data_IF_689068234586
#
_entry.id   IF_689068234586
#
_cell.length_a   1.000
_cell.length_b   1.000
_cell.length_c   1.000
_cell.angle_alpha   90.00
_cell.angle_beta   90.00
_cell.angle_gamma   90.00
#
_symmetry.space_group_name_H-M   'P 1'
#
loop_
_entity.id
_entity.type
_entity.pdbx_description
1 polymer ?
#
# COMPACT_ATOMS: atom_id res chain seq x y z
N UNK A 1 -14.76 70.81 7.78
CA UNK A 1 -15.89 71.13 7.05
C UNK A 1 -16.56 69.68 7.26
N UNK A 2 -17.72 69.14 8.29
CA UNK A 2 -19.22 69.34 8.11
C UNK A 2 -19.56 67.94 7.63
N UNK A 3 -20.42 67.29 8.34
CA UNK A 3 -21.22 66.93 9.13
C UNK A 3 -21.83 65.44 9.52
N UNK A 4 -21.89 64.56 10.49
CA UNK A 4 -22.97 64.06 10.61
C UNK A 4 -24.18 64.02 9.83
N UNK A 5 -25.09 62.87 9.80
CA UNK A 5 -26.31 62.09 9.84
C UNK A 5 -26.61 60.94 9.76
N UNK A 6 -27.45 60.54 10.57
CA UNK A 6 -27.81 59.44 10.89
C UNK A 6 -29.34 59.84 9.95
N UNK A 7 -29.83 58.78 9.42
CA UNK A 7 -31.49 58.19 9.42
C UNK A 7 -31.97 56.36 9.79
N UNK A 8 -32.52 56.27 10.70
CA UNK A 8 -33.04 55.29 10.89
C UNK A 8 -34.87 55.06 10.14
N UNK A 9 -34.90 53.78 9.81
CA UNK A 9 -36.39 53.79 9.08
C UNK A 9 -36.81 51.75 9.61
N UNK A 10 -37.06 51.46 10.67
CA UNK A 10 -38.49 51.45 11.27
C UNK A 10 -39.37 50.37 10.14
N UNK A 11 -39.07 49.22 10.39
CA UNK A 11 -40.14 48.12 11.35
C UNK A 11 -41.64 47.83 10.02
N UNK A 12 -41.50 46.43 9.94
CA UNK A 12 -43.00 46.05 10.33
C UNK A 12 -42.72 44.65 9.97
N UNK A 13 -43.14 44.27 11.82
CA UNK A 13 -43.27 42.77 11.82
C UNK A 13 -44.99 42.51 11.21
N UNK A 14 -44.78 41.47 10.43
CA UNK A 14 -45.99 40.92 10.10
C UNK A 14 -45.79 39.56 10.86
N UNK A 15 -46.41 39.37 11.84
CA UNK A 15 -47.08 38.32 12.68
C UNK A 15 -48.13 37.35 11.72
N UNK A 16 -48.22 36.59 11.16
CA UNK A 16 -49.09 35.70 11.07
C UNK A 16 -49.44 34.25 12.16
N UNK A 17 -50.24 34.83 13.14
CA UNK A 17 -50.91 33.52 13.61
C UNK A 17 -51.78 32.72 12.73
N UNK A 18 -51.36 31.72 12.63
CA UNK A 18 -52.09 30.29 12.16
C UNK A 18 -52.45 29.36 13.00
N UNK A 19 -53.81 29.46 13.44
CA UNK A 19 -54.45 28.79 14.47
C UNK A 19 -54.27 27.24 14.65
N UNK A 20 -54.11 26.36 15.48
CA UNK A 20 -53.77 24.98 15.57
C UNK A 20 -55.18 24.60 15.44
N UNK A 21 -56.05 24.05 14.33
CA UNK A 21 -57.54 23.57 14.40
C UNK A 21 -57.02 21.86 14.00
N UNK A 22 -57.32 21.31 14.60
CA UNK A 22 -57.53 19.61 15.04
C UNK A 22 -58.62 20.10 13.93
N UNK A 23 -58.12 18.23 13.17
CA UNK A 23 -59.02 17.91 12.06
C UNK A 23 -58.68 16.51 11.95
N UNK A 24 -59.43 15.69 11.97
CA UNK A 24 -59.43 13.99 12.61
C UNK A 24 -59.08 12.90 11.38
N UNK A 25 -58.08 12.40 12.20
CA UNK A 25 -58.25 10.91 11.64
C UNK A 25 -59.04 10.46 9.94
N UNK A 26 -58.45 9.78 9.12
CA UNK A 26 -59.94 9.36 8.66
C UNK A 26 -59.88 7.62 8.91
N UNK A 27 -61.68 7.16 8.92
CA UNK A 27 -61.97 6.14 9.49
C UNK A 27 -60.94 4.87 8.85
N UNK A 28 -60.87 4.01 9.75
CA UNK A 28 -60.16 2.23 9.19
C UNK A 28 -61.04 1.49 8.70
N UNK A 29 -60.66 0.92 7.56
CA UNK A 29 -61.26 0.48 6.42
C UNK A 29 -61.70 -1.06 7.87
N UNK A 30 -62.88 -1.60 7.30
CA UNK A 30 -63.23 -2.88 8.23
C UNK A 30 -62.50 -3.87 7.57
N UNK A 31 -62.39 -5.00 8.97
CA UNK A 31 -61.70 -6.42 8.75
C UNK A 31 -63.00 -7.03 7.84
N UNK A 32 -61.98 -7.61 6.87
CA UNK A 32 -62.39 -8.95 6.67
C UNK A 32 -62.11 -10.42 7.07
N UNK A 33 -63.27 -11.17 7.87
CA UNK A 33 -63.05 -12.35 8.57
C UNK A 33 -62.87 -13.38 7.41
N UNK A 34 -62.39 -14.28 7.59
CA UNK A 34 -61.63 -15.87 6.90
C UNK A 34 -62.61 -15.96 6.22
N UNK A 35 -61.92 -16.62 4.46
CA UNK A 35 -62.61 -17.01 3.73
C UNK A 35 -62.23 -19.08 3.53
N UNK A 36 -62.94 -19.98 4.09
CA UNK A 36 -62.20 -21.42 4.15
C UNK A 36 -61.26 -22.02 3.00
N UNK A 37 -60.36 -22.99 3.72
CA UNK A 37 -59.60 -23.57 2.44
C UNK A 37 -60.76 -25.01 2.13
N UNK A 38 -59.81 -25.46 0.89
CA UNK A 38 -59.75 -26.96 0.49
C UNK A 38 -60.95 -27.26 -0.75
N UNK A 39 -60.68 -27.82 -2.04
CA UNK A 39 -59.85 -29.29 -1.87
C UNK A 39 -58.36 -28.99 -3.35
N UNK A 40 -57.03 -29.91 -3.50
CA UNK A 40 -56.42 -30.07 -4.06
C UNK A 40 -57.16 -30.64 -5.34
N UNK A 41 -56.33 -30.32 -6.04
CA UNK A 41 -56.15 -31.25 -7.54
C UNK A 41 -55.32 -31.81 -8.64
N UNK A 42 -54.84 -33.59 -8.24
CA UNK A 42 -54.17 -34.29 -8.64
C UNK A 42 -53.67 -34.42 -10.09
N UNK A 43 -52.65 -33.86 -10.83
CA UNK A 43 -52.44 -34.74 -12.33
C UNK A 43 -52.85 -35.05 -13.40
N UNK A 44 -52.11 -35.24 -14.86
CA UNK A 44 -50.81 -36.00 -14.87
C UNK A 44 -49.78 -35.49 -15.32
N UNK A 45 -48.65 -36.67 -15.42
CA UNK A 45 -47.33 -36.13 -16.14
C UNK A 45 -47.73 -37.16 -17.23
N UNK A 46 -46.55 -36.54 -18.03
CA UNK A 46 -45.85 -37.50 -19.71
C UNK A 46 -45.03 -36.40 -20.44
N UNK A 47 -44.38 -37.22 -21.32
CA UNK A 47 -43.20 -37.94 -21.10
C UNK A 47 -41.56 -37.67 -20.77
N UNK A 48 -40.84 -38.34 -20.75
CA UNK A 48 -39.35 -38.38 -20.78
C UNK A 48 -38.89 -38.36 -22.07
N UNK A 49 -37.92 -37.74 -21.97
CA UNK A 49 -36.80 -38.06 -23.37
C UNK A 49 -35.66 -38.52 -22.79
N UNK A 50 -35.10 -39.56 -23.36
CA UNK A 50 -33.94 -40.63 -23.16
C UNK A 50 -32.82 -39.99 -24.32
N UNK A 51 -31.21 -40.72 -23.82
CA UNK A 51 -30.35 -39.89 -24.16
C UNK A 51 -29.35 -40.45 -25.08
N UNK A 52 -28.34 -39.14 -25.01
CA UNK A 52 -26.78 -39.52 -25.63
C UNK A 52 -25.99 -39.26 -26.93
N UNK A 53 -25.15 -38.80 -27.25
CA UNK A 53 -23.46 -39.20 -27.23
C UNK A 53 -22.81 -38.59 -26.26
N UNK A 54 -21.78 -39.67 -25.73
CA UNK A 54 -21.08 -39.23 -25.04
C UNK A 54 -19.52 -39.27 -26.30
N UNK A 55 -18.46 -37.71 -25.64
CA UNK A 55 -17.34 -37.85 -26.12
C UNK A 55 -16.67 -36.15 -26.14
N UNK A 56 -16.06 -35.61 -25.55
CA UNK A 56 -14.81 -36.35 -25.37
C UNK A 56 -14.08 -35.39 -23.77
N UNK A 57 -13.03 -36.13 -22.97
CA UNK A 57 -12.19 -35.56 -21.91
C UNK A 57 -11.24 -34.51 -22.23
N UNK A 58 -11.08 -33.73 -21.86
CA UNK A 58 -10.17 -32.81 -21.15
C UNK A 58 -9.37 -31.94 -22.64
N UNK A 59 -8.70 -30.78 -21.51
CA UNK A 59 -8.44 -30.68 -20.24
C UNK A 59 -9.00 -28.59 -20.05
N UNK A 60 -9.13 -28.74 -18.72
CA UNK A 60 -8.82 -27.46 -18.21
C UNK A 60 -7.12 -27.37 -17.81
N UNK A 61 -6.90 -25.85 -18.06
CA UNK A 61 -5.98 -25.44 -17.20
C UNK A 61 -5.61 -24.38 -16.57
N UNK A 62 -5.66 -24.52 -15.06
CA UNK A 62 -5.03 -23.75 -13.81
C UNK A 62 -6.22 -22.54 -13.94
N UNK A 63 -7.17 -22.66 -13.28
CA UNK A 63 -7.52 -21.87 -11.78
C UNK A 63 -6.67 -22.58 -10.61
N UNK A 64 -5.68 -22.10 -10.41
CA UNK A 64 -5.32 -22.39 -9.08
C UNK A 64 -4.08 -21.53 -8.77
N UNK A 65 -4.43 -20.64 -7.90
CA UNK A 65 -3.01 -19.79 -7.20
C UNK A 65 -4.09 -19.29 -6.05
N UNK A 66 -4.39 -20.51 -4.77
CA UNK A 66 -4.55 -20.18 -3.69
C UNK A 66 -3.43 -19.68 -2.64
N UNK A 67 -3.19 -18.53 -2.96
CA UNK A 67 -2.51 -17.52 -2.45
C UNK A 67 -3.19 -17.30 -1.05
N UNK A 68 -3.34 -18.34 0.07
CA UNK A 68 -3.75 -18.17 0.98
C UNK A 68 -2.32 -17.27 2.18
N UNK A 69 -2.47 -16.07 1.86
CA UNK A 69 -1.41 -15.35 3.10
C UNK A 69 -0.42 -14.67 2.00
N UNK A 70 -0.97 -13.92 0.97
CA UNK A 70 0.44 -14.11 -0.43
C UNK A 70 1.68 -13.36 0.11
N UNK A 71 2.68 -14.36 0.41
CA UNK A 71 4.26 -13.53 0.43
C UNK A 71 4.79 -12.96 -0.93
N UNK A 72 4.33 -11.89 -1.18
CA UNK A 72 4.62 -10.65 -1.93
C UNK A 72 6.21 -11.52 -2.53
N UNK A 73 7.24 -11.50 -1.83
CA UNK A 73 8.40 -11.54 -2.34
C UNK A 73 8.72 -13.50 -3.15
N UNK A 74 7.41 -14.08 -2.80
CA UNK A 74 7.36 -14.93 -3.65
C UNK A 74 6.66 -15.16 -5.52
N UNK A 75 6.23 -14.16 -5.49
CA UNK A 75 5.19 -13.74 -6.23
C UNK A 75 6.13 -13.09 -7.77
N UNK A 76 6.47 -13.72 -9.04
CA UNK A 76 7.68 -13.75 -9.86
C UNK A 76 7.35 -12.02 -10.67
N UNK A 77 8.41 -11.99 -10.71
CA UNK A 77 9.25 -10.05 -11.34
C UNK A 77 8.63 -10.41 -12.80
N UNK A 78 7.80 -9.40 -13.13
CA UNK A 78 7.05 -9.08 -13.93
C UNK A 78 8.41 -8.40 -15.04
N UNK A 79 8.84 -8.76 -16.06
CA UNK A 79 9.87 -8.12 -17.34
C UNK A 79 9.02 -7.59 -18.26
N UNK A 80 7.98 -7.52 -18.27
CA UNK A 80 6.71 -6.92 -18.89
C UNK A 80 7.09 -5.41 -19.01
N UNK A 81 7.32 -4.26 -20.15
CA UNK A 81 6.95 -3.03 -19.90
C UNK A 81 5.75 -2.44 -19.66
N UNK A 82 5.54 -2.32 -18.43
CA UNK A 82 4.10 -1.32 -18.14
C UNK A 82 4.22 0.05 -18.63
N UNK A 83 2.77 0.14 -18.81
CA UNK A 83 2.58 1.59 -18.98
C UNK A 83 3.09 2.85 -18.05
N UNK A 84 3.54 4.10 -18.45
CA UNK A 84 4.11 5.15 -17.55
C UNK A 84 3.11 4.92 -16.28
N UNK A 85 2.94 5.57 -15.28
CA UNK A 85 2.47 5.86 -14.20
C UNK A 85 1.77 7.32 -14.41
N UNK A 86 0.21 7.38 -14.20
CA UNK A 86 -0.77 6.20 -13.44
C UNK A 86 -0.89 5.25 -14.67
N UNK A 87 -0.72 3.89 -14.67
CA UNK A 87 -1.20 2.74 -15.06
C UNK A 87 -2.33 2.65 -15.63
N UNK A 88 -3.52 2.92 -15.38
CA UNK A 88 -5.19 3.20 -15.97
C UNK A 88 -4.96 4.79 -15.22
N UNK A 89 -6.07 5.30 -16.51
CA UNK A 89 -6.84 6.72 -16.60
C UNK A 89 -7.76 6.22 -17.08
N UNK A 90 -9.00 7.27 -17.09
CA UNK A 90 -10.22 7.66 -17.83
C UNK A 90 -10.50 7.39 -18.92
N UNK A 91 -11.85 6.25 -18.91
CA UNK A 91 -12.18 5.73 -20.43
C UNK A 91 -12.28 7.37 -21.36
N UNK A 92 -12.19 7.23 -22.40
CA UNK A 92 -11.94 8.27 -23.19
C UNK A 92 -13.16 9.05 -23.15
N UNK A 93 -14.18 8.28 -22.98
CA UNK A 93 -15.68 8.76 -23.51
C UNK A 93 -16.32 9.97 -21.82
N UNK A 94 -15.20 9.87 -20.94
CA UNK A 94 -15.53 10.83 -19.77
C UNK A 94 -15.48 12.05 -19.71
N UNK A 95 -16.39 12.68 -19.69
CA UNK A 95 -16.22 14.36 -19.76
C UNK A 95 -15.33 14.80 -18.31
N UNK A 96 -14.63 16.15 -19.08
CA UNK A 96 -13.62 16.79 -17.65
C UNK A 96 -14.36 16.71 -16.45
N UNK A 97 -15.61 17.51 -16.43
CA UNK A 97 -16.45 17.65 -15.18
C UNK A 97 -16.86 16.33 -14.39
N UNK A 98 -16.67 15.30 -14.52
CA UNK A 98 -17.36 13.55 -14.38
C UNK A 98 -15.90 13.09 -13.82
N UNK A 99 -14.78 14.07 -13.94
CA UNK A 99 -13.25 12.71 -13.17
C UNK A 99 -13.38 13.71 -12.02
N UNK A 100 -13.05 12.29 -10.83
CA UNK A 100 -12.61 13.07 -9.51
C UNK A 100 -10.97 12.12 -9.26
N UNK A 101 -10.01 13.15 -9.20
CA UNK A 101 -8.65 12.08 -8.80
C UNK A 101 -8.33 13.14 -7.99
N UNK A 102 -7.69 12.32 -6.65
CA UNK A 102 -6.86 12.45 -5.95
C UNK A 102 -5.32 11.89 -6.27
N UNK A 103 -4.04 12.44 -5.86
CA UNK A 103 -2.76 12.12 -6.46
C UNK A 103 -2.07 12.41 -5.37
N UNK A 104 -1.02 12.10 -4.62
CA UNK A 104 0.48 12.55 -4.41
C UNK A 104 1.57 11.66 -4.80
N UNK A 105 2.53 12.96 -4.99
CA UNK A 105 4.39 12.04 -4.73
C UNK A 105 4.75 11.61 -3.88
N UNK A 106 3.91 11.12 -2.65
CA UNK A 106 4.39 10.72 -1.89
C UNK A 106 3.67 10.79 -0.47
N UNK A 107 2.81 9.61 -0.11
CA UNK A 107 1.84 9.40 0.63
C UNK A 107 1.98 7.84 1.25
N UNK A 108 1.11 7.24 2.47
CA UNK A 108 0.38 6.11 2.95
C UNK A 108 -0.85 5.59 2.62
N UNK A 109 -0.92 4.36 2.04
CA UNK A 109 -2.02 3.65 1.37
C UNK A 109 -2.40 2.28 2.27
N UNK A 110 -3.79 2.26 2.83
CA UNK A 110 -3.27 0.92 3.82
C UNK A 110 -4.40 -0.11 2.44
N UNK A 111 -4.25 -1.32 2.41
CA UNK A 111 -4.65 -2.15 1.20
C UNK A 111 -4.44 -3.51 1.71
N UNK A 112 -5.65 -4.40 1.49
CA UNK A 112 -5.41 -5.43 1.85
C UNK A 112 -4.81 -6.84 1.21
N UNK A 113 -4.02 -7.42 1.76
CA UNK A 113 -3.08 -8.54 1.32
C UNK A 113 -3.43 -9.93 2.29
N UNK A 114 -3.40 -10.92 1.73
CA UNK A 114 -4.43 -11.97 2.18
C UNK A 114 -5.43 -11.93 2.88
N UNK A 115 -5.54 -11.49 4.55
CA UNK A 115 -6.31 -11.31 5.55
C UNK A 115 -5.74 -10.21 6.57
N UNK A 116 -4.87 -9.89 5.61
CA UNK A 116 -4.43 -8.54 6.60
C UNK A 116 -3.83 -7.11 5.89
N UNK A 117 -4.52 -5.74 7.13
CA UNK A 117 -3.81 -4.51 6.35
C UNK A 117 -2.23 -4.77 6.09
N UNK A 118 -2.21 -4.14 4.94
CA UNK A 118 -0.83 -3.66 4.72
C UNK A 118 -0.67 -2.21 4.53
N UNK A 119 0.31 -1.80 4.79
CA UNK A 119 0.85 -0.09 4.72
C UNK A 119 1.36 -0.10 3.44
N UNK A 120 1.49 0.56 2.30
CA UNK A 120 1.73 0.49 1.27
C UNK A 120 2.13 2.18 1.11
N UNK A 121 3.65 3.03 1.30
CA UNK A 121 3.77 4.09 1.06
C UNK A 121 4.57 4.34 -0.52
N UNK A 122 4.45 5.38 -1.08
CA UNK A 122 5.13 6.00 -2.51
C UNK A 122 4.10 6.95 -3.11
N UNK A 123 4.18 7.09 -4.53
CA UNK A 123 3.24 8.01 -5.31
C UNK A 123 1.77 7.27 -5.51
N UNK A 124 0.70 7.87 -5.51
CA UNK A 124 -0.66 7.44 -6.00
C UNK A 124 -1.40 8.47 -6.92
N UNK A 125 -2.38 7.64 -7.65
CA UNK A 125 -3.17 8.15 -8.25
C UNK A 125 -4.28 7.45 -7.76
N UNK A 126 -5.62 8.08 -7.20
CA UNK A 126 -6.71 7.53 -7.25
C UNK A 126 -7.96 8.37 -8.78
N UNK A 127 -8.01 7.83 -8.84
CA UNK A 127 -9.35 8.23 -10.13
C UNK A 127 -10.58 7.81 -9.82
N UNK A 128 -11.90 8.31 -9.24
CA UNK A 128 -12.94 8.04 -9.50
C UNK A 128 -14.08 8.74 -10.39
N UNK A 129 -15.06 7.81 -10.76
CA UNK A 129 -16.31 8.27 -12.23
C UNK A 129 -17.19 7.01 -11.84
N UNK A 130 -18.45 8.28 -12.38
CA UNK A 130 -19.79 7.41 -12.57
C UNK A 130 -19.62 6.00 -13.74
N UNK A 131 -20.41 5.27 -13.46
CA UNK A 131 -20.64 3.90 -14.61
C UNK A 131 -21.34 4.45 -15.76
N UNK A 132 -22.26 5.57 -15.13
CA UNK A 132 -23.30 5.96 -16.23
C UNK A 132 -22.49 7.13 -17.55
N UNK A 133 -21.59 8.25 -16.64
CA UNK A 133 -20.66 8.68 -16.98
C UNK A 133 -20.11 7.98 -18.17
N UNK A 134 -19.43 7.09 -17.65
CA UNK A 134 -18.63 5.79 -19.31
C UNK A 134 -19.52 5.77 -20.22
N UNK A 135 -20.58 5.64 -19.66
CA UNK A 135 -21.73 4.58 -20.24
C UNK A 135 -20.97 2.91 -20.50
N UNK A 136 -21.03 2.57 -19.38
CA UNK A 136 -20.93 1.26 -19.22
C UNK A 136 -21.96 0.63 -18.04
N UNK A 137 -21.38 -1.21 -18.27
CA UNK A 137 -22.30 -1.72 -16.78
C UNK A 137 -21.07 -1.73 -15.94
N UNK A 138 -21.61 -2.58 -14.68
CA UNK A 138 -20.82 -2.53 -13.51
C UNK A 138 -19.90 -3.83 -13.98
N UNK A 139 -20.68 -4.68 -14.58
CA UNK A 139 -19.76 -6.13 -15.00
C UNK A 139 -19.08 -5.91 -16.01
N UNK A 140 -19.12 -5.03 -17.31
CA UNK A 140 -17.88 -4.03 -18.11
C UNK A 140 -16.92 -3.80 -17.48
N UNK A 141 -16.92 -3.22 -16.47
CA UNK A 141 -16.22 -2.31 -15.99
C UNK A 141 -15.20 -3.44 -14.71
N UNK A 142 -15.84 -3.99 -14.11
CA UNK A 142 -15.02 -5.24 -13.74
C UNK A 142 -14.68 -6.51 -14.44
N UNK A 143 -14.67 -6.27 -15.45
CA UNK A 143 -14.17 -7.26 -17.09
C UNK A 143 -12.81 -6.31 -17.20
N UNK A 144 -13.32 -5.18 -17.63
CA UNK A 144 -11.99 -4.84 -17.85
C UNK A 144 -10.62 -4.18 -17.31
N UNK A 145 -11.22 -3.76 -16.11
CA UNK A 145 -10.22 -3.53 -15.28
C UNK A 145 -9.59 -4.82 -14.54
N UNK A 146 -10.24 -6.01 -14.40
CA UNK A 146 -9.60 -6.62 -14.19
C UNK A 146 -8.88 -7.49 -15.15
N UNK A 147 -9.58 -7.54 -16.16
CA UNK A 147 -8.16 -7.88 -17.69
C UNK A 147 -6.94 -6.82 -17.79
N UNK A 148 -7.45 -5.55 -17.52
CA UNK A 148 -6.30 -4.68 -17.47
C UNK A 148 -5.15 -5.16 -16.52
N UNK A 149 -5.53 -4.83 -15.08
CA UNK A 149 -4.82 -5.10 -14.17
C UNK A 149 -3.63 -6.62 -14.21
N UNK A 150 -4.48 -7.94 -14.83
CA UNK A 150 -4.17 -8.92 -15.53
C UNK A 150 -2.82 -8.68 -16.54
N UNK A 151 -3.51 -8.27 -17.39
CA UNK A 151 -2.77 -7.97 -18.70
C UNK A 151 -1.32 -7.51 -18.62
N UNK A 152 -1.09 -6.41 -17.35
CA UNK A 152 0.04 -5.94 -16.71
C UNK A 152 0.74 -6.90 -16.01
N UNK A 153 0.36 -8.07 -15.79
CA UNK A 153 1.16 -9.32 -15.13
C UNK A 153 0.99 -9.42 -13.39
N UNK A 154 -0.32 -8.28 -12.75
CA UNK A 154 -1.20 -8.17 -11.33
C UNK A 154 -1.81 -9.40 -10.95
N UNK A 155 -1.25 -9.79 -10.05
CA UNK A 155 -1.67 -10.78 -9.04
C UNK A 155 -2.90 -10.25 -8.42
N UNK A 156 -3.53 -11.12 -7.99
CA UNK A 156 -4.68 -10.26 -7.33
C UNK A 156 -4.23 -11.17 -5.80
N UNK A 157 -4.42 -10.08 -4.59
CA UNK A 157 -3.11 -10.42 -3.63
C UNK A 157 -4.56 -10.92 -2.05
N UNK A 158 -5.18 -9.84 -2.35
CA UNK A 158 -6.74 -10.15 -1.01
C UNK A 158 -7.40 -11.04 -1.01
N UNK A 159 -7.80 -12.18 -0.13
CA UNK A 159 -8.62 -13.33 0.08
C UNK A 159 -10.27 -12.93 0.74
N UNK A 160 -9.97 -11.44 1.23
CA UNK A 160 -10.69 -11.15 2.02
C UNK A 160 -11.36 -9.44 1.83
N UNK A 161 -12.55 -9.16 1.99
CA UNK A 161 -12.99 -7.71 1.82
C UNK A 161 -13.06 -6.87 3.10
N UNK A 162 -13.35 -5.48 3.06
CA UNK A 162 -12.99 -4.78 4.34
C UNK A 162 -14.27 -5.08 5.15
N UNK A 163 -15.23 -5.66 4.20
CA UNK A 163 -16.77 -6.14 5.13
C UNK A 163 -17.01 -7.22 5.41
N UNK A 164 -15.94 -8.16 5.37
CA UNK A 164 -15.97 -9.62 5.58
C UNK A 164 -15.92 -9.54 7.35
N UNK A 165 -16.67 -9.89 8.04
CA UNK A 165 -17.63 -9.59 9.38
C UNK A 165 -16.12 -10.54 10.23
N UNK A 166 -15.31 -11.87 9.44
CA UNK A 166 -14.22 -11.98 10.39
C UNK A 166 -12.89 -11.37 10.38
N UNK A 167 -13.27 -10.72 9.31
CA UNK A 167 -11.88 -9.62 9.07
C UNK A 167 -12.41 -7.99 9.65
N UNK A 168 -13.23 -7.50 9.96
CA UNK A 168 -13.71 -6.66 10.86
C UNK A 168 -13.10 -6.99 12.45
N UNK A 169 -13.84 -8.14 12.34
CA UNK A 169 -13.62 -8.99 14.17
C UNK A 169 -12.27 -8.53 14.48
N UNK A 170 -11.45 -9.54 13.40
CA UNK A 170 -9.86 -9.31 13.48
C UNK A 170 -9.35 -8.46 14.00
N UNK A 171 -9.54 -7.41 13.34
CA UNK A 171 -9.62 -6.49 13.74
C UNK A 171 -9.95 -4.79 14.49
N UNK A 172 -10.76 -5.77 15.54
CA UNK A 172 -11.08 -5.09 16.25
C UNK A 172 -12.32 -4.53 16.72
N UNK A 173 -13.23 -4.97 15.37
CA UNK A 173 -14.59 -5.26 15.34
C UNK A 173 -15.88 -3.53 14.83
N UNK A 174 -14.71 -2.73 14.46
CA UNK A 174 -15.27 -0.86 14.29
C UNK A 174 -14.88 -0.67 12.95
N UNK A 175 -16.16 -1.61 12.09
CA UNK A 175 -16.22 -1.24 10.95
C UNK A 175 -16.10 -0.08 10.01
N UNK A 176 -16.49 0.98 10.95
CA UNK A 176 -16.13 2.31 10.48
C UNK A 176 -14.57 2.82 10.51
N UNK A 177 -13.79 2.73 11.73
CA UNK A 177 -12.48 2.80 11.91
C UNK A 177 -12.12 1.85 10.73
N UNK A 178 -11.96 0.89 10.62
CA UNK A 178 -11.33 0.28 9.44
C UNK A 178 -11.89 0.92 7.61
N UNK A 179 -12.89 0.96 7.84
CA UNK A 179 -13.35 1.62 6.25
C UNK A 179 -12.73 2.96 6.08
N UNK A 180 -12.69 3.63 6.97
CA UNK A 180 -11.73 4.80 6.96
C UNK A 180 -9.91 4.67 6.89
N UNK A 181 -9.55 3.18 7.79
CA UNK A 181 -8.08 3.35 7.51
C UNK A 181 -7.19 3.10 6.19
N UNK A 182 -8.66 1.91 5.19
CA UNK A 182 -8.42 1.48 4.00
C UNK A 182 -9.17 2.62 2.39
N UNK A 183 -9.40 3.63 2.88
CA UNK A 183 -10.28 4.69 2.40
C UNK A 183 -11.45 4.08 1.55
N UNK A 184 -11.96 3.20 2.27
CA UNK A 184 -13.09 2.39 1.75
C UNK A 184 -14.63 3.30 2.23
N UNK A 185 -15.77 2.80 1.62
CA UNK A 185 -16.85 3.67 1.67
C UNK A 185 -18.04 2.43 1.71
N UNK A 186 -18.37 1.64 2.27
CA UNK A 186 -18.68 0.47 2.79
C UNK A 186 -20.17 0.39 1.39
N UNK A 187 -19.88 0.35 0.55
CA UNK A 187 -20.73 0.07 -0.83
C UNK A 187 -20.49 -0.30 -2.03
N UNK A 188 -19.17 -1.14 -1.95
CA UNK A 188 -18.50 -1.56 -2.85
C UNK A 188 -18.87 -2.80 -3.30
N UNK A 189 -19.48 -3.38 -4.49
CA UNK A 189 -19.24 -4.53 -4.65
C UNK A 189 -18.08 -5.11 -4.82
N UNK A 190 -16.89 -4.91 -4.80
CA UNK A 190 -15.50 -5.40 -5.20
C UNK A 190 -14.55 -4.58 -4.44
N UNK A 191 -13.35 -5.32 -4.07
CA UNK A 191 -12.16 -4.40 -3.46
C UNK A 191 -11.13 -5.74 -4.17
N UNK A 192 -10.50 -5.25 -5.21
CA UNK A 192 -9.59 -6.28 -5.45
C UNK A 192 -8.35 -5.42 -5.58
N UNK A 193 -7.36 -6.41 -4.94
CA UNK A 193 -6.13 -5.46 -4.57
C UNK A 193 -5.03 -6.33 -5.54
N UNK A 194 -4.79 -5.95 -6.73
CA UNK A 194 -3.36 -6.51 -7.60
C UNK A 194 -1.80 -5.80 -6.93
N UNK A 195 -1.13 -6.98 -7.36
CA UNK A 195 0.57 -6.35 -7.10
C UNK A 195 1.16 -7.07 -8.58
N UNK A 196 2.33 -5.87 -8.65
CA UNK A 196 2.87 -6.38 -9.65
C UNK A 196 4.10 -5.82 -9.11
N UNK A 197 4.98 -7.26 -9.23
CA UNK A 197 6.38 -6.57 -8.79
C UNK A 197 7.22 -6.49 -10.44
N UNK A 198 8.11 -5.25 -10.45
CA UNK A 198 9.29 -5.31 -11.66
C UNK A 198 10.30 -5.23 -11.12
N UNK A 199 11.01 -5.09 -12.06
CA UNK A 199 12.78 -4.81 -11.77
C UNK A 199 12.76 -3.55 -11.30
N UNK A 200 11.59 -2.47 -11.01
CA UNK A 200 12.09 -0.69 -11.04
C UNK A 200 11.24 -0.76 -9.99
N UNK A 201 10.21 -1.49 -9.07
CA UNK A 201 9.88 -1.86 -7.65
C UNK A 201 8.58 -2.28 -7.88
N UNK A 202 7.87 -2.54 -6.84
CA UNK A 202 6.92 -2.76 -7.10
C UNK A 202 5.40 -1.44 -6.92
N UNK A 203 4.56 -1.87 -7.49
CA UNK A 203 3.33 -1.48 -7.84
C UNK A 203 2.05 -2.12 -7.64
N UNK A 204 1.17 -1.32 -7.53
CA UNK A 204 -0.16 -1.72 -7.03
C UNK A 204 -1.64 -1.29 -7.44
N UNK A 205 -2.28 -1.98 -7.70
CA UNK A 205 -3.60 -1.28 -8.14
C UNK A 205 -5.06 -1.87 -6.78
N UNK A 206 -5.46 -0.94 -6.52
CA UNK A 206 -6.81 -1.51 -5.93
C UNK A 206 -8.21 -1.06 -7.00
N UNK A 207 -8.95 -2.22 -7.27
CA UNK A 207 -10.00 -1.81 -7.97
C UNK A 207 -11.47 -1.74 -7.11
N UNK A 208 -12.03 -0.87 -7.15
CA UNK A 208 -13.36 -0.78 -6.04
C UNK A 208 -14.49 -0.24 -7.09
N UNK A 209 -15.27 -1.10 -7.29
CA UNK A 209 -16.53 -1.31 -8.28
C UNK A 209 -17.95 -1.51 -7.31
N UNK A 210 -19.22 -0.58 -7.58
CA UNK A 210 -20.11 -0.49 -6.90
C UNK A 210 -21.18 -0.43 -8.43
N UNK A 211 -22.74 -0.35 -7.95
CA UNK A 211 -23.41 -0.30 -8.75
C UNK A 211 -23.82 1.50 -9.37
N UNK A 212 -23.10 2.01 -8.49
CA UNK A 212 -22.77 3.62 -8.96
C UNK A 212 -21.71 4.18 -10.01
N UNK A 213 -20.70 3.70 -9.69
CA UNK A 213 -19.02 3.72 -10.15
C UNK A 213 -17.58 2.71 -10.03
N UNK A 214 -16.88 3.41 -10.63
CA UNK A 214 -15.83 2.64 -10.20
C UNK A 214 -14.57 3.79 -9.43
N UNK A 215 -13.84 3.15 -8.39
CA UNK A 215 -12.57 3.94 -7.88
C UNK A 215 -11.27 2.72 -8.18
N UNK A 216 -10.53 3.70 -8.91
CA UNK A 216 -8.63 3.24 -9.25
C UNK A 216 -8.05 3.44 -8.61
N UNK A 217 -7.40 3.12 -7.48
CA UNK A 217 -6.15 3.34 -7.12
C UNK A 217 -5.16 2.80 -7.56
N UNK A 218 -4.03 3.88 -8.24
CA UNK A 218 -2.71 3.21 -8.85
C UNK A 218 -1.95 3.68 -7.86
N UNK A 219 -0.77 2.61 -7.00
CA UNK A 219 0.46 2.94 -6.63
C UNK A 219 1.96 2.53 -7.12
N UNK A 220 2.34 3.49 -6.75
CA UNK A 220 3.90 3.43 -7.20
C UNK A 220 4.56 3.42 -6.09
N UNK A 221 4.85 2.20 -5.86
CA UNK A 221 5.44 2.29 -4.39
C UNK A 221 6.91 2.28 -4.06
N UNK A 222 6.67 3.60 -3.53
CA UNK A 222 8.57 4.15 -2.90
C UNK A 222 8.73 3.33 -2.05
N UNK A 223 9.44 2.88 -1.88
CA UNK A 223 10.00 1.91 -0.34
C UNK A 223 10.62 3.28 0.19
N UNK A 224 9.65 3.51 0.91
CA UNK A 224 9.79 4.34 2.01
C UNK A 224 11.60 3.71 2.84
N UNK A 225 12.13 4.15 3.63
CA UNK A 225 13.39 3.44 4.12
C UNK A 225 12.82 2.95 5.60
N UNK A 226 12.10 1.90 5.47
CA UNK A 226 12.26 0.86 5.70
C UNK A 226 13.93 0.44 6.18
N UNK A 227 14.43 1.04 7.03
CA UNK A 227 15.84 0.77 7.65
C UNK A 227 15.82 -0.75 7.75
N UNK A 228 15.19 -1.45 7.38
CA UNK A 228 15.69 -3.17 7.22
C UNK A 228 15.95 -3.37 6.18
N UNK A 229 16.85 -2.74 5.64
CA UNK A 229 17.59 -3.30 4.52
C UNK A 229 17.98 -4.86 4.80
N UNK A 230 17.08 -5.78 4.63
CA UNK A 230 17.60 -7.16 4.49
C UNK A 230 18.11 -6.95 3.00
N UNK A 231 19.57 -6.40 3.17
CA UNK A 231 20.63 -6.32 2.14
C UNK A 231 20.97 -7.58 2.07
N UNK A 232 21.03 -9.24 1.40
CA UNK A 232 21.93 -10.33 1.92
C UNK A 232 23.10 -9.96 1.47
N UNK A 233 23.81 -10.91 1.82
CA UNK A 233 25.31 -11.29 1.91
C UNK A 233 25.54 -11.20 -0.08
N UNK A 234 24.59 -12.09 -0.09
CA UNK A 234 24.76 -12.26 -2.04
C UNK A 234 24.58 -10.89 -2.70
N UNK A 235 23.92 -9.86 -2.25
CA UNK A 235 23.97 -8.31 -2.42
C UNK A 235 25.10 -7.53 -2.45
N UNK A 236 25.34 -7.50 -0.98
CA UNK A 236 26.26 -6.66 -0.37
C UNK A 236 27.38 -7.56 -0.72
N UNK A 237 28.21 -8.78 -1.57
CA UNK A 237 28.84 -8.90 -2.44
C UNK A 237 28.76 -8.51 -3.58
N UNK A 238 28.13 -8.55 -4.62
CA UNK A 238 28.15 -7.86 -6.13
C UNK A 238 27.66 -6.36 -6.05
N UNK A 239 27.70 -5.80 -4.88
CA UNK A 239 27.96 -4.34 -5.18
C UNK A 239 29.32 -4.20 -4.37
N UNK A 240 29.82 -4.68 -3.53
CA UNK A 240 31.48 -4.79 -3.13
C UNK A 240 32.54 -5.05 -4.44
N UNK A 241 32.16 -6.03 -5.37
CA UNK A 241 32.71 -6.75 -6.28
C UNK A 241 32.90 -5.52 -7.36
N UNK A 242 31.19 -4.84 -7.49
CA UNK A 242 31.37 -4.15 -8.92
C UNK A 242 31.67 -2.68 -8.77
N UNK A 243 31.37 -1.97 -7.10
CA UNK A 243 31.42 -0.77 -7.26
C UNK A 243 32.74 -0.57 -5.74
N UNK A 244 32.98 -1.80 -5.05
CA UNK A 244 34.02 -1.41 -3.82
C UNK A 244 33.48 -1.30 -3.00
N UNK A 245 32.02 -0.60 -2.66
CA UNK A 245 31.75 -0.22 -1.46
C UNK A 245 30.00 0.00 -1.53
N UNK A 246 28.90 -0.50 -0.19
CA UNK A 246 27.50 -0.41 -0.04
C UNK A 246 26.99 0.70 1.11
N UNK A 247 26.32 1.22 0.98
CA UNK A 247 25.60 1.92 1.58
C UNK A 247 24.41 0.94 2.32
N UNK A 248 24.52 0.87 3.88
CA UNK A 248 24.08 0.20 4.67
C UNK A 248 23.02 0.74 5.01
N UNK A 249 21.53 1.23 5.75
CA UNK A 249 20.84 1.69 6.53
C UNK A 249 20.39 0.98 7.70
N UNK A 250 21.87 1.12 8.84
CA UNK A 250 21.69 0.31 9.81
C UNK A 250 21.39 1.84 10.57
N UNK A 251 20.37 1.47 11.70
CA UNK A 251 19.61 2.67 12.65
C UNK A 251 20.25 2.29 13.67
N UNK A 252 20.65 3.88 14.27
CA UNK A 252 20.78 4.25 15.69
C UNK A 252 20.09 5.03 16.81
N UNK A 253 19.68 5.15 17.74
CA UNK A 253 19.15 6.42 18.67
C UNK A 253 19.74 7.32 18.48
N UNK A 254 18.97 8.72 18.32
CA UNK A 254 19.65 10.28 18.07
C UNK A 254 21.11 9.63 19.16
N UNK A 255 21.64 10.53 18.60
CA UNK A 255 23.23 10.85 19.61
C UNK A 255 23.51 9.61 20.49
N UNK A 256 23.29 8.44 19.83
CA UNK A 256 23.56 7.07 20.71
C UNK A 256 24.55 6.50 19.44
N UNK A 257 25.09 5.88 19.55
CA UNK A 257 26.13 4.77 18.92
C UNK A 257 25.66 3.35 19.23
N UNK A 258 24.85 2.99 20.36
CA UNK A 258 24.26 1.28 20.71
C UNK A 258 23.60 0.98 19.31
N UNK A 259 24.26 -0.53 18.94
CA UNK A 259 23.40 -1.00 17.74
C UNK A 259 22.05 -1.10 18.49
N UNK A 260 20.79 -1.00 17.47
CA UNK A 260 20.02 -1.25 17.95
C UNK A 260 19.82 -2.63 17.58
N UNK A 261 18.56 -3.50 18.16
CA UNK A 261 17.87 -5.13 17.92
C UNK A 261 17.73 -5.07 16.39
N UNK A 262 17.16 -4.13 15.80
CA UNK A 262 16.40 -4.06 14.37
C UNK A 262 17.93 -3.98 13.41
N UNK A 263 18.85 -3.53 13.88
CA UNK A 263 19.89 -3.48 12.91
C UNK A 263 20.67 -4.62 13.12
N UNK A 264 20.52 -5.59 13.77
CA UNK A 264 21.21 -7.11 14.15
C UNK A 264 21.05 -7.63 12.48
N UNK A 265 20.22 -7.71 12.12
CA UNK A 265 19.81 -8.77 10.80
C UNK A 265 20.75 -8.08 9.70
N UNK A 266 21.13 -7.18 9.89
CA UNK A 266 22.15 -6.53 8.57
C UNK A 266 23.47 -6.98 9.07
N UNK A 267 23.80 -6.78 10.14
CA UNK A 267 24.91 -7.21 10.91
C UNK A 267 24.94 -8.95 10.52
N UNK A 268 24.43 -9.91 10.68
CA UNK A 268 24.18 -11.02 10.81
C UNK A 268 24.68 -11.71 9.00
N UNK A 269 24.13 -10.68 8.23
CA UNK A 269 24.41 -10.59 6.71
C UNK A 269 25.97 -10.23 6.74
N UNK A 270 26.17 -9.21 7.08
CA UNK A 270 27.70 -9.30 7.13
C UNK A 270 28.50 -10.03 7.52
N UNK A 271 28.39 -10.47 8.44
CA UNK A 271 29.10 -11.48 9.33
C UNK A 271 28.74 -12.90 8.12
N UNK A 272 27.73 -13.07 7.73
CA UNK A 272 27.71 -13.89 6.97
C UNK A 272 28.49 -14.23 5.66
N UNK A 273 28.60 -13.00 4.78
CA UNK A 273 29.70 -12.42 3.78
C UNK A 273 30.54 -12.69 4.00
N UNK A 274 31.67 -11.86 5.14
CA UNK A 274 32.90 -12.65 5.97
C UNK A 274 33.41 -13.20 5.86
N UNK A 275 32.31 -14.50 6.57
CA UNK A 275 32.90 -16.14 6.46
C UNK A 275 32.86 -16.80 5.79
N UNK A 276 32.04 -16.45 4.47
CA UNK A 276 32.13 -16.95 3.34
C UNK A 276 33.31 -16.98 2.19
N UNK A 277 33.69 -15.35 2.11
CA UNK A 277 34.61 -14.36 1.77
C UNK A 277 35.58 -14.25 2.79
N UNK A 278 36.47 -15.10 2.77
CA UNK A 278 37.70 -15.47 4.10
C UNK A 278 38.70 -13.93 3.27
N UNK A 279 38.97 -14.10 2.57
CA UNK A 279 40.24 -12.72 1.71
C UNK A 279 39.05 -11.36 1.58
N UNK A 280 37.83 -11.20 2.60
CA UNK A 280 37.64 -9.86 2.26
C UNK A 280 37.93 -9.08 3.18
N UNK A 281 38.60 -7.81 3.27
CA UNK A 281 38.70 -6.93 4.35
C UNK A 281 37.79 -5.64 4.08
N UNK A 282 37.11 -5.20 5.15
CA UNK A 282 35.86 -3.57 4.66
C UNK A 282 36.63 -3.00 6.17
N UNK A 283 36.39 -1.54 5.64
CA UNK A 283 35.95 -0.88 6.26
C UNK A 283 34.84 -0.14 6.28
N UNK A 284 33.91 -0.20 7.84
CA UNK A 284 33.19 0.18 7.90
C UNK A 284 32.99 1.38 8.52
N UNK A 285 32.78 2.48 7.47
CA UNK A 285 32.49 4.04 7.54
C UNK A 285 31.01 4.68 7.57
N UNK A 286 30.95 5.44 9.03
CA UNK A 286 29.78 6.20 9.48
C UNK A 286 29.54 7.45 9.09
N UNK A 287 28.33 8.05 8.74
CA UNK A 287 27.92 8.91 8.20
C UNK A 287 26.85 10.00 8.99
N UNK A 288 26.47 10.95 9.25
CA UNK A 288 25.76 12.28 9.60
C UNK A 288 25.05 12.59 8.63
N UNK A 289 23.99 13.57 9.21
CA UNK A 289 23.83 14.74 8.22
C UNK A 289 24.16 15.90 8.90
N UNK A 290 23.72 17.08 7.99
CA UNK A 290 24.32 18.29 8.47
C UNK A 290 24.14 18.87 9.46
N UNK A 291 23.10 18.34 10.62
CA UNK A 291 22.43 19.09 11.41
C UNK A 291 23.62 18.79 12.77
N UNK A 292 23.18 19.67 14.05
CA UNK A 292 24.34 19.93 15.27
C UNK A 292 25.85 20.58 14.33
N UNK A 293 26.74 20.12 15.71
CA UNK A 293 28.32 20.33 15.75
C UNK A 293 28.88 19.29 14.79
N UNK A 294 29.45 20.08 13.87
CA UNK A 294 30.82 18.92 12.91
C UNK A 294 31.99 18.13 13.60
N UNK A 295 32.44 18.46 14.38
CA UNK A 295 33.31 17.82 15.60
C UNK A 295 32.92 16.60 16.07
N UNK A 296 31.16 17.20 17.18
CA UNK A 296 30.72 15.91 17.50
C UNK A 296 30.09 15.22 15.99
N UNK A 297 29.68 15.19 15.61
CA UNK A 297 29.27 14.51 14.17
C UNK A 297 30.60 13.19 13.40
N UNK A 298 31.38 13.60 13.37
CA UNK A 298 32.24 13.10 13.18
C UNK A 298 32.59 12.07 13.99
N UNK A 299 33.07 12.09 15.53
CA UNK A 299 32.93 11.63 16.57
C UNK A 299 32.16 10.41 16.67
N UNK A 300 30.81 10.86 16.54
CA UNK A 300 29.00 10.20 16.85
C UNK A 300 29.72 8.95 15.72
N UNK A 301 29.28 9.53 14.29
CA UNK A 301 29.82 8.67 13.45
C UNK A 301 30.89 7.37 13.31
N UNK A 302 31.86 7.58 13.85
CA UNK A 302 33.18 6.69 13.83
C UNK A 302 32.80 6.09 15.47
N UNK A 303 31.80 6.37 16.45
CA UNK A 303 31.62 5.05 17.36
C UNK A 303 30.35 4.41 16.67
N UNK A 304 29.48 4.68 15.78
CA UNK A 304 28.58 3.74 15.26
C UNK A 304 29.08 2.78 14.23
N UNK A 305 30.21 3.31 13.69
CA UNK A 305 31.03 2.42 13.00
C UNK A 305 31.49 1.18 13.82
N UNK A 306 32.37 1.96 14.92
CA UNK A 306 33.14 0.77 15.92
C UNK A 306 32.09 -0.10 16.82
N UNK A 307 30.84 0.26 16.83
CA UNK A 307 29.88 -0.60 17.48
C UNK A 307 29.23 -1.66 16.43
N UNK A 308 29.02 -1.39 15.13
CA UNK A 308 29.04 -2.46 14.05
C UNK A 308 30.10 -3.48 14.04
N UNK A 309 31.46 -2.89 13.87
CA UNK A 309 32.44 -3.77 14.13
C UNK A 309 33.02 -4.32 15.30
N UNK A 310 32.40 -3.83 16.18
CA UNK A 310 32.66 -4.64 17.55
C UNK A 310 31.56 -5.90 17.27
N UNK A 311 30.24 -5.95 16.76
CA UNK A 311 29.82 -6.88 16.61
C UNK A 311 29.95 -7.90 15.53
N UNK A 312 30.48 -7.36 15.04
CA UNK A 312 31.07 -8.42 13.52
C UNK A 312 32.34 -9.42 14.22
N UNK A 313 33.16 -8.79 15.08
CA UNK A 313 33.88 -9.15 15.93
C UNK A 313 33.72 -10.29 17.07
N UNK A 314 32.52 -10.16 17.40
CA UNK A 314 31.53 -10.90 18.48
C UNK A 314 30.79 -11.97 17.36
N UNK A 315 30.75 -12.19 16.54
CA UNK A 315 30.54 -12.87 15.56
C UNK A 315 31.43 -13.62 14.84
N UNK A 316 32.48 -13.40 15.22
CA UNK A 316 33.23 -14.54 14.84
C UNK A 316 34.46 -14.11 13.80
N UNK A 317 34.51 -12.94 13.52
CA UNK A 317 35.33 -12.11 12.23
C UNK A 317 36.47 -11.53 12.82
N UNK A 318 37.62 -11.80 12.26
CA UNK A 318 38.68 -11.71 12.73
C UNK A 318 38.95 -9.99 12.46
N UNK A 319 39.35 -9.05 13.93
CA UNK A 319 39.51 -8.02 13.77
C UNK A 319 40.46 -7.12 12.96
N UNK A 320 41.26 -8.09 12.50
CA UNK A 320 42.86 -7.60 11.21
C UNK A 320 41.65 -7.25 9.83
N UNK A 321 40.68 -8.10 10.07
CA UNK A 321 40.33 -7.47 8.33
C UNK A 321 39.05 -6.39 8.29
N UNK A 322 38.99 -5.86 9.66
CA UNK A 322 38.07 -4.83 9.76
C UNK A 322 38.76 -3.77 10.29
N UNK A 323 38.83 -2.35 9.77
CA UNK A 323 38.33 -1.10 10.27
C UNK A 323 37.49 -0.28 10.70
N UNK A 324 37.31 0.95 11.04
CA UNK A 324 36.51 1.82 11.84
C UNK A 324 36.36 3.19 10.96
N UNK A 325 35.62 3.96 10.31
CA UNK A 325 35.95 5.34 10.05
C UNK A 325 34.63 5.82 10.24
N UNK A 326 35.22 7.26 10.41
CA UNK A 326 33.77 8.12 10.46
C UNK A 326 34.05 9.75 10.07
N UNK A 327 32.80 9.95 8.97
CA UNK A 327 33.18 10.84 8.06
C UNK A 327 32.09 11.94 8.73
N UNK A 328 31.23 12.49 9.33
CA UNK A 328 30.20 12.84 10.15
C UNK A 328 29.55 13.30 8.55
N UNK A 329 29.45 14.52 8.55
CA UNK A 329 28.51 15.19 7.65
C UNK A 329 29.37 15.54 5.88
N UNK A 330 30.34 15.01 6.06
CA UNK A 330 31.48 15.48 4.79
C UNK A 330 31.61 14.73 3.82
N UNK A 331 30.92 13.86 3.47
CA UNK A 331 29.90 12.61 2.29
C UNK A 331 29.01 12.38 1.72
N UNK A 332 28.01 13.59 1.75
CA UNK A 332 26.38 13.26 1.58
C UNK A 332 26.10 12.54 0.82
N UNK A 333 24.93 11.40 0.49
CA UNK A 333 24.97 11.07 -0.73
C UNK A 333 23.90 11.50 -1.27
N UNK A 334 23.01 12.74 -0.50
CA UNK A 334 21.59 13.30 -0.65
C UNK A 334 22.05 14.76 0.12
N UNK A 335 21.48 16.05 -1.01
CA UNK A 335 21.27 17.11 0.06
C UNK A 335 20.69 17.09 1.37
N UNK A 336 21.30 18.03 2.32
CA UNK A 336 20.68 18.11 3.31
C UNK A 336 19.72 18.70 4.09
N UNK A 337 19.15 19.71 2.80
CA UNK A 337 17.96 20.77 2.99
C UNK A 337 16.63 20.25 2.97
N UNK A 338 15.99 18.72 2.86
CA UNK A 338 14.83 18.08 2.87
C UNK A 338 15.17 17.05 4.12
N UNK A 339 14.74 16.58 4.86
CA UNK A 339 14.31 15.77 5.78
C UNK A 339 14.93 14.41 5.56
N UNK A 340 14.28 13.80 3.78
CA UNK A 340 14.78 12.69 3.09
C UNK A 340 15.92 12.52 2.91
N UNK A 341 16.24 13.48 2.74
CA UNK A 341 17.96 13.89 2.43
C UNK A 341 18.91 13.70 3.28
N UNK A 342 18.53 14.06 4.32
CA UNK A 342 19.34 13.68 5.59
C UNK A 342 19.26 12.26 6.39
N UNK A 343 17.49 11.98 6.79
CA UNK A 343 18.01 10.34 6.55
C UNK A 343 18.54 9.64 5.62
N UNK A 344 18.76 9.91 4.33
CA UNK A 344 19.95 9.10 3.23
C UNK A 344 20.96 9.47 3.83
N UNK A 345 22.09 10.54 4.05
CA UNK A 345 22.80 10.94 4.78
C UNK A 345 23.41 10.38 5.87
N UNK A 346 22.47 9.98 6.88
CA UNK A 346 22.55 9.54 8.15
C UNK A 346 22.60 7.74 7.86
N UNK A 347 23.92 7.08 7.25
CA UNK A 347 24.13 5.79 6.84
C UNK A 347 25.40 5.33 7.31
N UNK A 348 25.77 4.08 6.76
CA UNK A 348 26.69 3.08 7.63
C UNK A 348 27.14 2.67 5.89
N UNK A 349 28.76 2.62 5.44
CA UNK A 349 28.98 2.51 4.15
C UNK A 349 29.65 0.83 4.59
N UNK A 350 29.91 -0.12 3.74
CA UNK A 350 31.32 -0.96 3.81
C UNK A 350 31.75 -0.45 2.59
N UNK A 351 33.03 -0.61 2.81
CA UNK A 351 33.86 0.05 2.06
C UNK A 351 35.17 -1.53 1.34
N UNK A 352 35.26 -1.76 0.62
CA UNK A 352 36.58 -2.74 0.42
C UNK A 352 37.66 -2.59 0.44
N UNK A 353 38.33 -2.85 1.14
CA UNK A 353 39.46 -2.88 1.44
C UNK A 353 40.64 -3.96 0.50
N UNK A 354 41.44 -3.31 -0.83
CA UNK A 354 42.37 -3.80 -1.28
C UNK A 354 43.64 -3.94 -0.33
N UNK A 355 44.17 -4.98 0.40
CA UNK A 355 45.71 -4.97 0.62
C UNK A 355 46.57 -5.10 -0.40
N UNK A 356 47.10 -4.30 -0.71
CA UNK A 356 48.22 -4.19 -1.87
C UNK A 356 49.54 -5.32 -1.16
#
# INVERSE_FOLDING_TARGET
MTKQLNAALCLSISLAFAVTGCKPKPPAAPAEAPVASAPAVVAPAAPAQAPAPVAAATPTPAADSTGAGADLDKIAVITKPLPPFPFIDYPAAIAEGDRRTEQSDFDQKHLIVGNKVHAVEGRFRLISFHLSAAKISKFQAQRDYTKAAVDMGGVKVNTVTPDDDKFVEAHGGDSYALDKKLDFHGNSSSYDVYFVPTPTGRKWMLIMINDSGVRILSVEEKQTGSSVNMVTAAVMKSELDSKGHIALYINFDTDKATLRPDGKPAVDEIAALMKKETALNLSVEGHTDNVGNKARNVTLSRERAQAVVQALVSDGIDSTRLSAAGHGAEKPVMDNGSEDGRAKNRRVELVKVVKG
#
